data_IF_058154379438
#
_entry.id   IF_058154379438
#
_cell.length_a   1.000
_cell.length_b   1.000
_cell.length_c   1.000
_cell.angle_alpha   90.00
_cell.angle_beta   90.00
_cell.angle_gamma   90.00
#
_symmetry.space_group_name_H-M   'P 1'
#
loop_
_entity.id
_entity.type
_entity.pdbx_description
1 polymer ?
#
# COMPACT_ATOMS: atom_id res chain seq x y z
N UNK A 1 -4.62 5.76 13.18
CA UNK A 1 -2.99 6.13 13.38
C UNK A 1 -2.56 4.64 12.50
N UNK A 2 -1.62 5.56 12.07
CA UNK A 2 -1.23 4.56 10.39
C UNK A 2 0.00 3.88 11.39
N UNK A 3 -0.03 2.17 11.49
CA UNK A 3 0.60 1.33 11.90
C UNK A 3 1.77 0.83 10.79
N UNK A 4 1.81 1.30 10.10
CA UNK A 4 3.07 0.82 8.50
C UNK A 4 3.13 1.77 7.45
N UNK A 5 4.13 1.86 7.00
CA UNK A 5 3.71 1.65 5.37
C UNK A 5 4.40 0.82 4.50
N UNK A 6 3.71 1.08 3.42
CA UNK A 6 3.69 -0.10 1.77
C UNK A 6 4.65 0.70 0.92
N UNK A 7 5.60 0.10 0.23
CA UNK A 7 6.45 0.74 -0.48
C UNK A 7 5.87 0.05 -1.81
N UNK A 8 5.79 0.50 -2.75
CA UNK A 8 5.34 -0.47 -4.14
C UNK A 8 6.33 -0.39 -5.13
N UNK A 9 6.98 -1.87 -5.71
CA UNK A 9 7.52 -1.62 -7.11
C UNK A 9 7.27 -0.64 -8.03
N UNK A 10 8.76 -0.78 -8.72
CA UNK A 10 9.14 0.24 -9.37
C UNK A 10 8.02 -0.20 -10.89
N UNK A 11 7.37 0.86 -11.26
CA UNK A 11 6.04 0.71 -12.27
C UNK A 11 4.56 0.44 -11.78
N UNK A 12 5.05 -0.18 -10.54
CA UNK A 12 2.94 -0.81 -9.77
C UNK A 12 2.31 0.50 -9.04
N UNK A 13 1.42 0.50 -8.58
CA UNK A 13 0.47 1.28 -7.98
C UNK A 13 -0.44 1.84 -9.27
N UNK A 14 -0.53 1.38 -10.41
CA UNK A 14 -1.40 1.15 -11.58
C UNK A 14 -3.18 1.47 -11.29
N UNK A 15 -3.28 0.84 -10.38
CA UNK A 15 -4.69 0.64 -10.51
C UNK A 15 -5.06 1.88 -9.40
N UNK A 16 -4.65 2.18 -8.23
CA UNK A 16 -4.49 3.41 -7.68
C UNK A 16 -4.56 4.60 -8.28
N UNK A 17 -3.57 5.16 -9.05
CA UNK A 17 -3.34 5.97 -9.87
C UNK A 17 -4.58 6.27 -10.92
N UNK A 18 -5.01 5.49 -11.03
CA UNK A 18 -6.35 5.10 -11.67
C UNK A 18 -7.84 5.22 -11.07
N UNK A 19 -7.24 5.60 -10.05
CA UNK A 19 -8.74 5.83 -9.09
C UNK A 19 -9.09 4.34 -8.40
N UNK A 20 -8.66 3.10 -8.73
CA UNK A 20 -9.07 1.85 -8.53
C UNK A 20 -8.35 1.90 -6.49
N UNK A 21 -9.30 1.52 -5.92
CA UNK A 21 -9.31 1.14 -4.48
C UNK A 21 -8.34 0.00 -4.08
N UNK A 22 -7.88 -0.98 -4.44
CA UNK A 22 -6.95 -2.11 -4.39
C UNK A 22 -5.33 -1.57 -4.74
N UNK A 23 -4.40 -2.56 -3.74
CA UNK A 23 -3.08 -2.50 -4.02
C UNK A 23 -3.08 -3.99 -3.63
N UNK A 24 -2.15 -4.54 -4.57
CA UNK A 24 -2.32 -6.44 -4.73
C UNK A 24 -0.72 -6.88 -4.21
N UNK A 25 -0.62 -7.89 -3.11
CA UNK A 25 0.64 -7.77 -2.52
C UNK A 25 1.48 -8.22 -3.55
N UNK A 26 1.61 -8.46 -4.92
CA UNK A 26 2.98 -8.67 -6.17
C UNK A 26 3.01 -7.61 -6.74
N UNK A 27 2.34 -6.27 -5.74
CA UNK A 27 3.02 -4.96 -6.38
C UNK A 27 3.35 -4.54 -5.52
N UNK A 28 3.96 -5.09 -4.59
CA UNK A 28 4.52 -4.79 -2.70
C UNK A 28 6.39 -4.71 -2.64
N UNK A 29 6.76 -3.96 -2.87
CA UNK A 29 8.57 -4.33 -2.68
C UNK A 29 8.10 -4.36 -1.35
N UNK A 30 8.23 -3.59 -0.48
CA UNK A 30 8.71 -3.69 1.21
C UNK A 30 7.32 -3.32 1.62
N UNK A 31 6.90 -3.55 2.82
CA UNK A 31 6.23 -2.71 4.16
C UNK A 31 7.18 -2.67 5.05
N UNK A 32 7.29 -0.95 5.83
CA UNK A 32 7.76 -0.77 7.07
C UNK A 32 6.52 -1.15 8.25
N UNK A 33 7.28 -1.05 9.15
CA UNK A 33 6.74 -1.69 10.65
C UNK A 33 5.95 -2.76 11.00
N UNK A 34 5.19 -3.14 11.89
CA UNK A 34 4.81 -4.55 12.03
C UNK A 34 3.43 -4.09 11.67
N UNK A 35 2.15 -3.90 10.75
CA UNK A 35 1.22 -3.95 10.64
C UNK A 35 -0.26 -5.32 10.59
N UNK A 36 -0.75 -5.08 10.92
CA UNK A 36 -1.64 -6.34 11.17
C UNK A 36 -2.84 -6.33 10.13
N UNK A 37 -3.23 -7.30 9.80
CA UNK A 37 -4.53 -7.50 9.08
C UNK A 37 -5.61 -5.86 9.77
N UNK A 38 -6.38 -5.20 9.12
CA UNK A 38 -7.28 -4.26 9.83
C UNK A 38 -6.46 -3.53 10.00
N UNK A 39 -5.06 -2.91 10.15
CA UNK A 39 -4.73 -1.97 10.13
C UNK A 39 -4.37 -0.66 9.44
N UNK A 40 -4.25 0.11 9.86
CA UNK A 40 -3.98 1.72 8.46
C UNK A 40 -2.53 1.80 8.18
N UNK A 41 -2.81 1.58 7.21
CA UNK A 41 -1.31 1.51 6.05
C UNK A 41 -1.07 3.24 5.26
N UNK A 42 -0.32 3.48 5.17
CA UNK A 42 0.61 4.41 4.43
C UNK A 42 0.89 3.62 2.87
N UNK A 43 0.54 4.20 1.40
CA UNK A 43 1.20 3.65 0.70
C UNK A 43 1.67 4.59 -0.47
N UNK A 44 2.98 4.09 -0.72
CA UNK A 44 3.84 5.08 -1.60
C UNK A 44 4.50 4.04 -2.43
N UNK A 45 4.40 4.57 -3.79
CA UNK A 45 5.00 4.28 -4.99
C UNK A 45 6.91 4.43 -4.64
N UNK A 46 7.17 3.48 -5.58
CA UNK A 46 8.42 3.25 -6.00
C UNK A 46 9.65 4.50 -5.64
N UNK A 47 9.29 5.71 -5.24
CA UNK A 47 10.18 6.89 -5.23
C UNK A 47 9.74 7.34 -3.93
N UNK A 48 9.36 6.81 -2.99
CA UNK A 48 8.67 7.36 -1.86
C UNK A 48 7.42 8.26 -1.64
N UNK A 49 6.77 8.66 -2.98
CA UNK A 49 5.38 9.28 -2.64
C UNK A 49 4.62 8.86 -2.08
N UNK A 50 3.87 9.16 -1.74
CA UNK A 50 2.37 8.85 -0.71
C UNK A 50 1.51 9.34 -1.61
N UNK A 51 0.99 7.77 -2.01
CA UNK A 51 0.18 7.49 -3.05
C UNK A 51 -2.03 7.85 -2.01
N UNK A 52 -1.54 7.50 -1.26
CA UNK A 52 -3.01 7.42 0.00
C UNK A 52 -2.63 6.82 1.27
N UNK A 53 -4.03 5.98 1.99
CA UNK A 53 -3.62 5.40 3.19
C UNK A 53 -4.76 4.30 2.91
N UNK A 54 -4.87 3.39 3.18
CA UNK A 54 -5.57 1.92 3.41
C UNK A 54 -5.88 1.13 4.77
N UNK A 55 -6.66 0.15 4.43
CA UNK A 55 -6.36 -1.02 4.83
C UNK A 55 -5.94 -2.16 4.68
N UNK A 56 -4.89 -2.58 5.55
CA UNK A 56 -4.23 -4.01 5.06
C UNK A 56 -5.41 -5.42 5.37
N UNK A 57 -5.30 -6.02 4.34
CA UNK A 57 -6.85 -6.90 4.73
C UNK A 57 -5.68 -8.27 3.45
N UNK A 58 -4.84 -9.14 4.78
CA UNK A 58 -4.50 -10.24 3.97
C UNK A 58 -3.20 -10.33 2.95
N UNK A 59 -3.68 -10.19 1.53
CA UNK A 59 -3.17 -9.88 0.10
C UNK A 59 -3.24 -8.61 -0.34
N UNK A 60 -4.10 -7.70 0.28
CA UNK A 60 -4.55 -6.33 -0.21
C UNK A 60 -4.71 -5.47 0.65
N UNK A 61 -4.18 -4.64 -0.01
CA UNK A 61 -4.42 -3.05 0.72
C UNK A 61 -5.72 -2.36 -0.11
N UNK A 62 -6.81 -2.04 0.88
CA UNK A 62 -8.11 -1.39 0.49
C UNK A 62 -8.02 0.01 0.37
N UNK A 63 -7.74 0.58 -0.06
CA UNK A 63 -7.64 2.39 0.11
C UNK A 63 -9.09 2.68 -0.04
#
# INVERSE_FOLDING_TARGET
MENGAVYLKKGEGRSMKAGGPWVYDNEVERIEGEPLDGDVVSVHDYNGFCLGKGFLNLSLIHI
#
